data_IF_996834902467
#
_entry.id   IF_996834902467
#
_cell.length_a   1.000
_cell.length_b   1.000
_cell.length_c   1.000
_cell.angle_alpha   90.00
_cell.angle_beta   90.00
_cell.angle_gamma   90.00
#
_symmetry.space_group_name_H-M   'P 1'
#
loop_
_entity.id
_entity.type
_entity.pdbx_description
1 polymer ?
#
# COMPACT_ATOMS: atom_id res chain seq x y z
N UNK A 1 25.55 -14.49 -6.27
CA UNK A 1 24.97 -12.93 -5.60
C UNK A 1 25.00 -12.57 -3.97
N UNK A 2 25.69 -12.54 -3.52
CA UNK A 2 25.77 -13.15 -1.78
C UNK A 2 26.19 -12.38 -1.05
N UNK A 3 25.28 -12.37 0.06
CA UNK A 3 25.66 -11.99 1.49
C UNK A 3 25.98 -13.15 1.91
N UNK A 4 27.04 -13.80 2.00
CA UNK A 4 27.40 -15.00 2.92
C UNK A 4 26.99 -16.64 2.04
N UNK A 5 27.82 -16.68 0.66
CA UNK A 5 27.13 -17.58 0.03
C UNK A 5 26.04 -18.75 -0.75
N UNK A 6 24.92 -17.65 -0.71
CA UNK A 6 23.64 -17.76 -1.14
C UNK A 6 23.21 -16.90 -1.87
N UNK A 7 22.78 -17.27 -3.29
CA UNK A 7 20.95 -16.08 -3.61
C UNK A 7 19.97 -16.52 -2.40
N UNK A 8 20.38 -15.26 -1.81
CA UNK A 8 19.20 -14.87 -0.78
C UNK A 8 17.47 -15.03 -1.73
N UNK A 9 17.50 -15.39 -2.56
CA UNK A 9 15.67 -15.87 -2.82
C UNK A 9 15.04 -15.43 -2.04
N UNK A 10 14.77 -14.83 -0.86
CA UNK A 10 14.03 -14.73 0.11
C UNK A 10 12.36 -14.65 -0.24
N UNK A 11 12.28 -16.05 -0.43
CA UNK A 11 10.63 -16.25 -0.74
C UNK A 11 9.86 -15.95 0.37
N UNK A 12 9.71 -14.78 0.98
CA UNK A 12 9.48 -14.49 1.81
C UNK A 12 9.38 -13.01 2.64
N UNK A 13 10.54 -12.02 1.70
CA UNK A 13 10.79 -10.79 2.42
C UNK A 13 9.71 -9.76 1.70
N UNK A 14 8.44 -10.52 1.69
CA UNK A 14 7.44 -9.67 1.68
C UNK A 14 6.68 -9.22 3.21
N UNK A 15 6.77 -7.94 3.40
CA UNK A 15 6.44 -7.69 5.10
C UNK A 15 4.88 -8.35 4.79
N UNK A 16 4.39 -9.31 5.44
CA UNK A 16 2.94 -10.10 5.13
C UNK A 16 1.85 -9.14 5.34
N UNK A 17 2.41 -8.27 6.92
CA UNK A 17 1.19 -7.08 7.00
C UNK A 17 0.93 -5.95 6.47
N UNK A 18 2.28 -5.66 5.40
CA UNK A 18 2.33 -4.86 4.92
C UNK A 18 1.52 -4.80 3.72
N UNK A 19 1.99 -5.98 2.87
CA UNK A 19 1.07 -6.21 1.76
C UNK A 19 -0.25 -6.62 2.07
N UNK A 20 -0.56 -7.63 3.47
CA UNK A 20 -2.07 -7.56 3.73
C UNK A 20 -2.82 -6.51 3.63
N UNK A 21 -2.42 -5.27 4.30
CA UNK A 21 -2.67 -3.90 4.68
C UNK A 21 -2.61 -3.19 3.54
N UNK A 22 -2.22 -3.35 2.34
CA UNK A 22 -2.15 -3.09 0.68
C UNK A 22 -3.53 -3.50 0.56
N UNK A 23 -3.42 -4.64 0.28
CA UNK A 23 -4.96 -5.82 -0.07
C UNK A 23 -5.76 -5.10 0.71
N UNK A 24 -6.11 -4.85 1.63
CA UNK A 24 -7.32 -4.66 2.44
C UNK A 24 -7.62 -3.01 2.17
N UNK A 25 -6.74 -2.61 1.96
CA UNK A 25 -6.96 -0.88 1.57
C UNK A 25 -7.26 -1.04 -0.11
N UNK A 26 -6.68 -1.42 -0.78
CA UNK A 26 -7.27 -1.73 -2.16
C UNK A 26 -8.81 -2.26 -2.70
N UNK A 27 -8.85 -3.46 -1.49
CA UNK A 27 -9.84 -3.89 -1.42
C UNK A 27 -11.21 -3.51 -1.21
N UNK A 28 -11.35 -2.61 0.10
CA UNK A 28 -11.85 -1.34 0.79
C UNK A 28 -12.37 -0.63 -0.16
N UNK A 29 -11.96 0.16 -1.34
CA UNK A 29 -11.65 1.22 -2.07
C UNK A 29 -12.51 0.65 -3.22
N UNK A 30 -12.24 -0.40 -3.84
CA UNK A 30 -13.05 -1.52 -4.58
C UNK A 30 -14.49 -1.63 -4.65
N UNK A 31 -14.42 -1.51 -3.36
CA UNK A 31 -16.30 -2.22 -2.99
C UNK A 31 -16.50 -0.44 -2.72
N UNK A 32 -15.89 0.47 -2.45
CA UNK A 32 -16.68 1.51 -2.18
C UNK A 32 -17.12 2.29 -3.63
N UNK A 33 -16.07 1.68 -4.59
CA UNK A 33 -16.23 2.25 -6.13
C UNK A 33 -17.76 1.79 -6.40
N UNK A 34 -18.14 0.07 -6.17
CA UNK A 34 -18.75 -0.69 -6.81
C UNK A 34 -19.95 -0.15 -6.27
N UNK A 35 -20.07 0.02 -4.77
CA UNK A 35 -21.36 0.85 -4.20
C UNK A 35 -21.73 2.35 -4.89
N UNK A 36 -20.46 3.20 -5.14
CA UNK A 36 -21.00 4.14 -5.79
C UNK A 36 -21.66 4.31 -7.68
N UNK A 37 -21.23 2.82 -7.62
CA UNK A 37 -21.62 2.50 -9.43
C UNK A 37 -23.02 2.12 -9.19
N UNK A 38 -23.72 1.62 -7.89
CA UNK A 38 -25.15 1.18 -7.63
C UNK A 38 -25.92 2.46 -7.52
N UNK A 39 -25.62 3.46 -7.07
CA UNK A 39 -26.58 4.96 -6.84
C UNK A 39 -26.25 5.58 -8.47
N UNK A 40 -26.25 5.02 -9.33
CA UNK A 40 -25.48 5.64 -10.43
C UNK A 40 -26.77 5.94 -10.99
N UNK A 41 -27.60 7.13 -11.20
CA UNK A 41 -29.29 6.94 -12.03
C UNK A 41 -28.82 8.69 -12.67
N UNK A 42 -30.12 8.63 -13.85
CA UNK A 42 -29.86 9.72 -14.31
C UNK A 42 -30.29 10.92 -14.34
N UNK A 43 -30.42 11.12 -12.81
CA UNK A 43 -31.35 12.24 -12.22
C UNK A 43 -29.83 12.67 -11.37
N UNK A 44 -28.80 11.96 -10.44
CA UNK A 44 -28.31 12.36 -9.78
C UNK A 44 -27.02 11.58 -10.53
N UNK A 45 -26.74 11.95 -11.42
CA UNK A 45 -25.26 11.55 -12.39
C UNK A 45 -24.19 11.75 -11.63
N UNK A 46 -23.97 13.28 -11.11
CA UNK A 46 -22.99 13.81 -10.59
C UNK A 46 -22.10 13.19 -9.31
N UNK A 47 -22.75 13.05 -8.73
CA UNK A 47 -22.49 12.45 -6.42
C UNK A 47 -22.12 11.59 -7.26
N UNK A 48 -22.55 10.44 -7.40
CA UNK A 48 -21.73 8.92 -7.76
C UNK A 48 -20.36 8.77 -8.49
N UNK A 49 -20.50 9.68 -9.89
CA UNK A 49 -19.22 10.23 -10.14
C UNK A 49 -17.92 10.94 -9.65
N UNK A 50 -18.41 11.82 -9.34
CA UNK A 50 -17.59 12.43 -8.14
C UNK A 50 -16.87 11.59 -6.61
N UNK A 51 -17.74 10.73 -6.22
CA UNK A 51 -17.18 9.82 -5.28
C UNK A 51 -16.45 8.74 -6.14
N UNK A 52 -16.48 8.29 -7.28
CA UNK A 52 -15.73 7.02 -7.71
C UNK A 52 -14.83 7.89 -8.40
N UNK A 53 -14.37 9.32 -8.56
CA UNK A 53 -13.06 10.17 -9.12
C UNK A 53 -12.57 10.21 -7.79
N UNK A 54 -12.97 10.38 -6.36
CA UNK A 54 -12.34 10.88 -5.25
C UNK A 54 -11.25 9.63 -4.73
N UNK A 55 -13.00 8.41 -4.56
CA UNK A 55 -12.63 6.90 -4.46
C UNK A 55 -10.67 6.37 -5.32
N UNK A 56 -10.97 6.50 -6.64
CA UNK A 56 -9.93 6.45 -7.86
C UNK A 56 -8.93 7.34 -7.00
N UNK A 57 -8.77 8.28 -6.93
CA UNK A 57 -7.40 9.41 -6.57
C UNK A 57 -6.97 8.79 -5.03
N UNK A 58 -7.85 8.62 -4.02
CA UNK A 58 -7.53 7.72 -2.59
C UNK A 58 -6.53 6.27 -2.75
N UNK A 59 -7.27 5.59 -4.21
CA UNK A 59 -6.59 4.38 -4.54
C UNK A 59 -5.17 4.30 -5.03
N UNK A 60 -4.91 5.35 -5.56
CA UNK A 60 -3.28 5.75 -6.23
C UNK A 60 -2.51 6.87 -5.19
N UNK A 61 -3.20 7.57 -3.90
CA UNK A 61 -2.34 8.22 -2.69
C UNK A 61 -2.27 7.47 -1.80
N UNK A 62 -3.51 6.78 -1.48
CA UNK A 62 -3.18 5.68 -0.20
C UNK A 62 -1.54 4.85 -0.32
N UNK A 63 -1.35 3.92 -1.34
CA UNK A 63 -0.46 3.42 -1.67
C UNK A 63 0.68 4.43 -1.79
N UNK A 64 0.92 4.71 -2.23
CA UNK A 64 1.87 6.14 -2.42
C UNK A 64 2.40 6.25 -1.04
N UNK A 65 1.94 6.27 -0.16
CA UNK A 65 2.22 7.07 1.06
C UNK A 65 2.35 5.94 2.12
N UNK A 66 1.85 5.20 2.16
CA UNK A 66 1.90 3.07 2.72
C UNK A 66 3.53 2.55 2.13
N UNK A 67 3.48 2.31 1.11
CA UNK A 67 4.87 1.86 0.48
C UNK A 67 5.80 2.96 0.66
N UNK A 68 6.16 3.87 0.61
CA UNK A 68 6.81 4.97 0.59
C UNK A 68 7.97 4.98 1.79
N UNK A 69 7.18 4.27 3.23
CA UNK A 69 7.73 4.35 4.43
C UNK A 69 8.42 2.66 4.71
N UNK A 70 8.30 2.02 3.85
CA UNK A 70 8.51 0.50 4.47
C UNK A 70 9.97 0.68 4.86
N UNK A 71 10.78 1.28 3.97
CA UNK A 71 12.57 1.27 3.85
C UNK A 71 12.57 1.80 4.88
N UNK A 72 12.25 2.92 5.60
CA UNK A 72 13.05 3.71 6.56
C UNK A 72 13.31 2.47 7.89
N UNK A 73 12.39 1.74 8.46
CA UNK A 73 12.60 1.35 9.42
C UNK A 73 13.90 0.09 9.28
N UNK A 74 13.72 -0.64 8.04
CA UNK A 74 15.20 -0.99 7.97
C UNK A 74 16.52 -0.38 7.88
N UNK A 75 16.89 1.12 7.28
CA UNK A 75 17.80 1.66 7.76
C UNK A 75 18.00 2.03 8.91
N UNK A 76 17.06 2.49 10.17
CA UNK A 76 17.32 3.10 11.27
C UNK A 76 18.22 2.00 12.15
N UNK A 77 17.79 0.54 11.69
CA UNK A 77 17.83 -0.19 12.15
C UNK A 77 19.34 -0.64 11.98
N UNK A 78 20.06 -0.31 11.07
CA UNK A 78 21.80 -0.58 10.33
C UNK A 78 22.46 0.54 11.25
N UNK A 79 21.50 1.57 10.96
CA UNK A 79 22.22 2.84 11.85
C UNK A 79 22.73 2.45 13.42
N UNK A 80 21.61 2.08 14.15
CA UNK A 80 21.71 1.57 15.40
C UNK A 80 22.68 0.59 15.36
N UNK A 81 22.60 -0.77 14.76
CA UNK A 81 23.57 -1.55 15.21
C UNK A 81 25.12 -1.05 14.78
N UNK A 82 25.20 0.26 13.92
CA UNK A 82 26.65 0.33 13.87
C UNK A 82 26.78 1.38 15.43
N UNK A 83 26.05 2.23 15.62
CA UNK A 83 26.42 2.99 16.69
C UNK A 83 26.81 2.01 17.98
N UNK A 84 25.87 1.24 18.28
CA UNK A 84 26.61 0.21 19.44
C UNK A 84 27.69 -0.33 19.45
N UNK A 85 28.47 -0.68 18.16
CA UNK A 85 29.50 -1.31 17.66
C UNK A 85 30.81 -0.22 18.33
N UNK A 86 31.00 1.32 18.59
CA UNK A 86 31.90 2.00 18.28
C UNK A 86 31.81 2.14 19.92
#
# INVERSE_FOLDING_TARGET
>A
MYSDGKSKAYSGQGNFAGNFLAFAVFFILFLGALYSLTFWTLENAWLPGLACFLLAFLAFGIPQHLLGRADSHQADRVVAAEVVKK
#
